data_IF_609650531271
#
_entry.id   IF_609650531271
#
_cell.length_a   1.000
_cell.length_b   1.000
_cell.length_c   1.000
_cell.angle_alpha   90.00
_cell.angle_beta   90.00
_cell.angle_gamma   90.00
#
_symmetry.space_group_name_H-M   'P 1'
#
loop_
_entity.id
_entity.type
_entity.pdbx_description
1 polymer ?
#
# COMPACT_ATOMS: atom_id res chain seq x y z
N UNK A 1 -6.96 -15.55 -5.56
CA UNK A 1 -5.56 -15.46 -6.58
C UNK A 1 -5.89 -13.66 -6.91
N UNK A 2 -4.98 -13.05 -6.30
CA UNK A 2 -4.73 -11.30 -6.55
C UNK A 2 -4.30 -11.28 -8.20
N UNK A 3 -4.92 -10.19 -8.78
CA UNK A 3 -4.76 -9.79 -9.87
C UNK A 3 -3.81 -8.79 -9.92
N UNK A 4 -2.68 -8.77 -11.11
CA UNK A 4 -2.29 -7.03 -11.34
C UNK A 4 -2.24 -6.26 -12.23
N UNK A 5 -2.50 -4.91 -12.44
CA UNK A 5 -2.50 -4.16 -13.65
C UNK A 5 -1.97 -3.38 -13.38
N UNK A 6 -0.86 -2.58 -14.70
CA UNK A 6 0.07 -1.60 -14.53
C UNK A 6 -0.75 0.04 -14.15
N UNK A 7 -1.90 -0.13 -14.18
CA UNK A 7 -2.90 1.22 -14.42
C UNK A 7 -4.36 0.64 -14.33
N UNK A 8 -5.38 1.57 -13.74
CA UNK A 8 -6.52 1.60 -13.58
C UNK A 8 -7.60 1.97 -15.25
N UNK A 9 -8.77 0.83 -15.37
CA UNK A 9 -8.89 0.71 -16.51
C UNK A 9 -10.35 1.37 -15.86
N UNK A 10 -11.06 1.66 -17.18
CA UNK A 10 -12.28 2.39 -16.77
C UNK A 10 -13.45 1.66 -15.65
N UNK A 11 -13.66 0.58 -15.93
CA UNK A 11 -14.21 -0.64 -14.98
C UNK A 11 -13.84 -0.52 -13.34
N UNK A 12 -12.62 -0.26 -13.59
CA UNK A 12 -12.52 -0.53 -11.93
C UNK A 12 -12.21 1.08 -11.63
N UNK A 13 -11.70 2.26 -12.51
CA UNK A 13 -12.05 3.77 -11.91
C UNK A 13 -13.54 3.48 -11.38
N UNK A 14 -14.90 3.61 -12.40
CA UNK A 14 -16.31 3.57 -11.95
C UNK A 14 -16.43 2.48 -10.76
N UNK A 15 -15.74 1.69 -10.48
CA UNK A 15 -15.90 0.69 -9.64
C UNK A 15 -15.38 1.62 -8.27
N UNK A 16 -14.07 1.87 -8.17
CA UNK A 16 -13.79 2.55 -7.30
C UNK A 16 -14.64 3.74 -6.34
N UNK A 17 -14.77 4.53 -7.40
CA UNK A 17 -15.68 5.94 -7.35
C UNK A 17 -17.04 5.56 -6.64
N UNK A 18 -17.88 4.26 -6.78
CA UNK A 18 -18.99 4.08 -6.22
C UNK A 18 -18.67 3.20 -4.75
N UNK A 19 -17.62 3.57 -4.69
CA UNK A 19 -17.42 2.99 -3.07
C UNK A 19 -17.50 4.08 -2.17
N UNK A 20 -18.11 3.66 -0.70
CA UNK A 20 -18.59 4.43 0.17
C UNK A 20 -17.42 4.57 1.25
N UNK A 21 -16.15 4.56 0.95
CA UNK A 21 -15.08 5.10 1.36
C UNK A 21 -14.27 4.40 0.89
N UNK A 22 -12.76 4.72 0.89
CA UNK A 22 -11.40 4.64 0.91
C UNK A 22 -10.69 4.30 1.84
N UNK A 23 -9.65 3.80 1.85
CA UNK A 23 -8.22 3.81 2.88
C UNK A 23 -7.32 3.99 2.17
N UNK A 24 -6.29 5.27 3.20
CA UNK A 24 -4.91 5.39 2.68
C UNK A 24 -3.79 4.97 3.47
N UNK A 25 -3.05 4.34 3.28
CA UNK A 25 -2.07 3.20 4.11
C UNK A 25 -0.58 4.00 3.86
N UNK A 26 0.39 4.89 5.18
CA UNK A 26 1.51 5.10 4.65
C UNK A 26 2.04 4.80 5.47
N UNK A 27 3.78 4.83 5.52
CA UNK A 27 4.90 4.63 6.33
C UNK A 27 6.11 5.48 6.20
N UNK A 28 6.42 5.97 7.31
CA UNK A 28 7.64 6.39 7.19
C UNK A 28 8.96 5.45 6.65
N UNK A 29 10.48 5.63 7.11
CA UNK A 29 11.26 4.93 6.46
C UNK A 29 11.76 4.26 8.09
N UNK A 30 11.20 4.75 9.04
CA UNK A 30 11.73 4.83 10.63
C UNK A 30 10.76 4.92 11.25
N UNK A 31 10.42 3.80 11.84
CA UNK A 31 9.12 4.70 13.23
C UNK A 31 8.48 2.81 13.44
N UNK A 32 8.17 2.25 14.37
CA UNK A 32 7.15 1.57 14.70
C UNK A 32 5.90 1.19 14.47
N UNK A 33 4.90 2.26 14.22
CA UNK A 33 3.88 1.88 13.45
C UNK A 33 3.88 2.43 12.51
N UNK A 34 2.58 2.47 11.55
CA UNK A 34 2.05 2.21 10.29
C UNK A 34 0.71 2.97 10.13
N UNK A 35 1.08 3.91 9.10
CA UNK A 35 -0.30 4.73 9.33
C UNK A 35 -1.17 4.10 8.73
N UNK A 36 -2.57 4.62 8.78
CA UNK A 36 -3.96 4.08 8.21
C UNK A 36 -5.21 4.67 8.60
N UNK A 37 -5.90 5.89 7.55
CA UNK A 37 -6.47 6.24 7.72
C UNK A 37 -8.13 6.21 6.40
N UNK A 38 -8.87 5.83 7.56
CA UNK A 38 -10.65 5.74 6.32
C UNK A 38 -11.25 7.13 6.34
N UNK A 39 -11.29 7.44 5.29
CA UNK A 39 -11.67 8.60 4.48
C UNK A 39 -13.25 8.18 3.72
N UNK A 40 -14.07 9.04 3.97
CA UNK A 40 -15.10 9.29 3.33
C UNK A 40 -15.36 10.13 2.50
N UNK A 41 -16.54 9.40 1.73
CA UNK A 41 -17.12 10.96 0.10
C UNK A 41 -16.48 11.23 -0.68
N UNK A 42 -15.75 9.72 -1.08
CA UNK A 42 -15.29 9.69 -2.28
C UNK A 42 -15.50 10.56 -3.55
N UNK A 43 -16.85 10.56 -3.79
CA UNK A 43 -17.45 11.46 -4.70
C UNK A 43 -16.74 12.67 -4.35
N UNK A 44 -16.85 13.39 -3.54
CA UNK A 44 -16.41 14.64 -2.93
C UNK A 44 -15.02 15.08 -3.16
N UNK A 45 -14.27 14.03 -2.43
CA UNK A 45 -12.82 14.31 -2.11
C UNK A 45 -11.61 13.75 -3.09
N UNK A 46 -12.03 12.46 -3.83
CA UNK A 46 -11.41 11.63 -4.57
C UNK A 46 -11.77 11.84 -5.83
N UNK A 47 -10.36 11.73 -6.66
CA UNK A 47 -10.55 12.14 -8.05
C UNK A 47 -9.65 11.52 -9.01
N UNK A 48 -10.15 10.90 -9.85
CA UNK A 48 -9.11 9.78 -10.98
C UNK A 48 -8.54 10.97 -12.24
N UNK A 49 -7.20 11.35 -11.91
CA UNK A 49 -6.45 12.29 -12.95
C UNK A 49 -6.46 11.69 -14.31
N UNK A 50 -6.17 10.52 -14.39
CA UNK A 50 -5.87 9.89 -15.38
C UNK A 50 -5.61 8.44 -15.40
N UNK A 51 -5.58 7.38 -15.92
CA UNK A 51 -5.56 5.62 -15.90
C UNK A 51 -4.19 5.48 -14.61
N UNK A 52 -3.42 6.37 -14.48
CA UNK A 52 -2.14 5.73 -13.65
C UNK A 52 -1.77 7.50 -12.71
N UNK A 53 -3.05 8.65 -12.30
CA UNK A 53 -2.98 9.29 -11.57
C UNK A 53 -4.31 9.62 -11.01
N UNK A 54 -4.00 9.45 -9.82
CA UNK A 54 -5.19 9.94 -8.50
C UNK A 54 -4.77 11.14 -7.80
N UNK A 55 -5.69 11.43 -7.20
CA UNK A 55 -5.71 12.45 -6.33
C UNK A 55 -6.99 12.68 -5.31
N UNK A 56 -6.58 13.52 -4.11
CA UNK A 56 -7.52 13.31 -2.95
C UNK A 56 -7.55 14.70 -2.37
N UNK A 57 -8.20 15.10 -2.01
CA UNK A 57 -8.61 16.30 -0.97
C UNK A 57 -8.01 16.01 0.30
N UNK A 58 -7.37 16.88 1.56
CA UNK A 58 -6.74 16.15 2.56
C UNK A 58 -7.55 17.19 2.92
N UNK A 59 -8.32 17.73 3.82
CA UNK A 59 -8.93 18.23 4.66
C UNK A 59 -8.31 17.82 5.93
N UNK A 60 -8.75 19.19 7.12
CA UNK A 60 -7.78 19.53 8.44
C UNK A 60 -8.75 18.25 9.37
N UNK A 61 -7.74 17.69 9.44
CA UNK A 61 -7.66 16.74 10.91
C UNK A 61 -6.90 17.01 11.80
N UNK A 62 -6.66 16.51 12.90
CA UNK A 62 -5.56 15.99 14.37
C UNK A 62 -4.21 15.30 13.61
N UNK A 63 -3.96 14.62 13.13
CA UNK A 63 -2.97 14.14 12.56
C UNK A 63 -2.55 14.69 10.70
N UNK A 64 -1.18 14.45 10.33
CA UNK A 64 -0.67 14.72 8.94
C UNK A 64 0.25 13.75 8.67
N UNK A 65 0.03 12.37 9.56
CA UNK A 65 1.19 11.32 8.73
C UNK A 65 1.05 10.86 7.25
N UNK A 66 0.31 10.90 6.70
CA UNK A 66 0.20 10.72 4.86
C UNK A 66 1.12 11.85 4.42
N UNK A 67 0.99 13.37 5.01
CA UNK A 67 1.87 14.20 4.48
C UNK A 67 3.29 13.97 4.90
N UNK A 68 3.42 13.66 5.98
CA UNK A 68 4.65 13.64 6.03
C UNK A 68 5.41 12.52 5.85
N UNK A 69 4.95 11.40 5.41
CA UNK A 69 5.72 9.97 4.68
C UNK A 69 5.48 10.26 3.31
N UNK A 70 4.92 11.22 2.44
CA UNK A 70 4.66 11.24 1.30
C UNK A 70 6.00 12.74 0.94
N UNK A 71 6.36 13.31 2.28
CA UNK A 71 7.46 13.99 2.14
C UNK A 71 8.76 13.52 2.14
N UNK A 72 8.80 12.90 3.36
CA UNK A 72 10.06 11.92 3.24
C UNK A 72 10.32 10.68 2.12
N UNK A 73 9.48 9.92 1.65
CA UNK A 73 9.48 8.90 0.92
C UNK A 73 8.72 8.70 -0.14
N UNK A 74 7.48 9.22 -0.27
CA UNK A 74 6.60 9.49 -0.85
C UNK A 74 5.66 8.00 -0.82
N UNK A 75 5.92 7.47 -0.46
CA UNK A 75 5.20 6.05 -0.43
C UNK A 75 3.15 6.29 -0.11
N UNK A 76 2.68 5.53 -0.66
CA UNK A 76 1.05 5.05 0.18
C UNK A 76 0.26 4.33 -1.25
N UNK A 77 -0.40 3.65 0.02
CA UNK A 77 -1.53 3.11 -0.85
C UNK A 77 -2.85 3.25 -0.72
N UNK A 78 -3.71 3.05 -1.54
CA UNK A 78 -5.10 3.78 -1.37
C UNK A 78 -6.00 2.02 -1.60
N UNK A 79 -6.72 1.82 -0.70
CA UNK A 79 -7.79 0.89 -0.69
C UNK A 79 -8.75 1.16 -1.11
N UNK A 80 -9.30 0.40 -1.94
CA UNK A 80 -11.26 0.33 -2.06
C UNK A 80 -11.56 -1.16 -1.56
N UNK A 81 -12.39 -1.16 -0.67
CA UNK A 81 -13.54 -2.48 -0.76
C UNK A 81 -14.77 -2.34 -1.00
N UNK A 82 -15.36 -3.70 -1.43
CA UNK A 82 -17.18 -3.35 -1.57
C UNK A 82 -17.76 -4.10 0.11
N UNK A 83 -18.28 -3.79 0.54
CA UNK A 83 -19.34 -3.57 1.32
C UNK A 83 -20.56 -4.35 0.92
N UNK A 84 -20.85 -4.59 -0.18
CA UNK A 84 -22.23 -5.31 -1.56
C UNK A 84 -22.05 -6.43 -1.48
N UNK A 85 -22.91 -7.11 -2.05
CA UNK A 85 -22.92 -8.71 -2.69
C UNK A 85 -21.93 -9.27 -3.23
N UNK A 86 -21.40 -8.07 -4.11
CA UNK A 86 -19.79 -8.83 -4.64
C UNK A 86 -18.31 -8.34 -4.24
N UNK A 87 -18.10 -9.66 -3.20
CA UNK A 87 -16.54 -8.92 -2.77
C UNK A 87 -15.76 -8.48 -3.64
N UNK A 88 -14.76 -7.64 -3.33
CA UNK A 88 -13.75 -7.05 -3.99
C UNK A 88 -12.73 -5.96 -3.35
N UNK A 89 -11.53 -6.19 -3.14
CA UNK A 89 -10.89 -5.42 -2.84
C UNK A 89 -9.59 -4.79 -3.36
N UNK A 90 -9.48 -3.56 -4.16
CA UNK A 90 -8.66 -3.31 -5.18
C UNK A 90 -7.50 -2.28 -4.18
N UNK A 91 -6.13 -2.20 -4.45
CA UNK A 91 -4.85 -1.57 -3.82
C UNK A 91 -4.33 -1.02 -5.20
N UNK A 92 -4.68 0.24 -4.81
CA UNK A 92 -3.46 1.31 -5.58
C UNK A 92 -1.82 1.90 -5.06
N UNK A 93 -1.53 0.89 -5.76
CA UNK A 93 0.03 1.22 -4.92
C UNK A 93 0.90 2.35 -5.83
N UNK A 94 0.75 3.47 -5.18
CA UNK A 94 1.68 5.16 -5.82
C UNK A 94 2.71 5.60 -4.92
N UNK A 95 3.32 5.68 -5.61
CA UNK A 95 3.99 7.46 -5.23
C UNK A 95 3.61 8.30 -5.24
N UNK A 96 3.74 9.19 -4.06
CA UNK A 96 2.57 10.61 -3.91
C UNK A 96 3.14 11.96 -3.51
N UNK A 97 2.83 13.19 -3.81
CA UNK A 97 3.40 14.62 -3.32
C UNK A 97 2.40 14.96 -2.55
N UNK A 98 2.31 16.44 -2.52
CA UNK A 98 1.76 17.16 -1.56
C UNK A 98 1.48 18.49 -2.03
N UNK A 99 0.50 19.19 -2.58
CA UNK A 99 0.31 20.17 -2.86
C UNK A 99 -0.69 21.06 -1.66
N UNK A 100 -0.03 22.14 -1.15
CA UNK A 100 -1.09 22.15 0.39
C UNK A 100 -2.32 23.92 -0.40
N UNK A 101 -2.89 24.33 0.02
CA UNK A 101 -4.19 25.24 0.02
C UNK A 101 -3.22 26.64 -0.50
N UNK A 102 -2.22 27.14 0.08
CA UNK A 102 -1.60 28.34 -0.69
C UNK A 102 -0.19 27.93 -1.67
N UNK A 103 -0.15 26.81 -2.44
CA UNK A 103 0.56 26.47 -3.45
C UNK A 103 -0.02 26.91 -4.92
N UNK A 104 0.93 27.49 -6.09
CA UNK A 104 0.00 28.37 -7.05
C UNK A 104 -0.85 26.60 -7.91
N UNK A 105 -0.05 25.71 -7.98
CA UNK A 105 -0.66 24.36 -8.31
C UNK A 105 -2.01 24.29 -7.83
N UNK A 106 -2.59 24.48 -6.46
CA UNK A 106 -3.40 23.89 -5.81
C UNK A 106 -5.17 24.15 -6.83
N UNK A 107 -4.77 25.52 -6.89
CA UNK A 107 -6.68 25.90 -7.81
C UNK A 107 -6.58 25.03 -8.86
N UNK A 108 -5.25 24.50 -9.41
CA UNK A 108 -5.51 23.67 -10.91
C UNK A 108 -6.06 22.75 -10.42
N UNK A 109 -5.13 21.97 -9.56
CA UNK A 109 -5.85 20.76 -9.45
C UNK A 109 -7.05 20.63 -9.11
N UNK A 110 -7.88 21.34 -7.71
CA UNK A 110 -9.04 21.22 -7.79
C UNK A 110 -9.78 21.26 -8.19
N UNK A 111 -9.93 22.41 -9.36
CA UNK A 111 -10.92 22.47 -10.54
C UNK A 111 -10.20 20.99 -11.58
N UNK A 112 -9.41 20.53 -11.75
CA UNK A 112 -9.44 19.18 -12.49
C UNK A 112 -9.83 18.25 -11.81
N UNK A 113 -10.12 18.27 -10.43
CA UNK A 113 -10.77 17.11 -9.67
C UNK A 113 -12.01 17.10 -9.98
N UNK A 114 -12.54 18.51 -9.97
CA UNK A 114 -14.13 18.81 -10.44
C UNK A 114 -15.24 18.82 -9.18
N UNK A 115 -14.47 18.71 -7.69
CA UNK A 115 -15.12 18.66 -6.40
C UNK A 115 -15.39 19.84 -5.95
N UNK A 116 -16.78 20.01 -5.25
CA UNK A 116 -17.10 21.31 -5.01
C UNK A 116 -16.18 21.42 -3.20
N UNK A 117 -16.07 22.99 -3.11
CA UNK A 117 -15.10 23.11 -2.45
C UNK A 117 -15.70 22.31 -0.94
N UNK A 118 -14.54 22.05 -0.48
CA UNK A 118 -14.59 20.94 0.82
C UNK A 118 -14.14 22.25 1.94
N UNK A 119 -15.07 22.93 2.39
CA UNK A 119 -14.81 23.54 3.75
C UNK A 119 -13.68 22.99 4.37
N UNK A 120 -12.33 23.71 5.30
CA UNK A 120 -11.64 22.97 5.89
C UNK A 120 -10.25 22.30 5.04
N UNK A 121 -10.54 22.26 3.79
CA UNK A 121 -8.85 21.88 3.02
C UNK A 121 -8.17 21.98 3.07
N UNK A 122 -7.03 21.55 3.34
CA UNK A 122 -5.53 21.89 3.23
C UNK A 122 -4.29 21.38 2.46
N UNK A 123 -5.23 20.59 1.58
CA UNK A 123 -3.95 19.90 0.82
C UNK A 123 -4.59 19.72 -0.32
N UNK A 124 -3.75 19.00 -1.27
CA UNK A 124 -4.22 18.09 -2.43
C UNK A 124 -3.04 16.59 -2.22
N UNK A 125 -3.64 16.08 -2.44
CA UNK A 125 -2.47 14.74 -2.30
C UNK A 125 -2.89 14.11 -3.48
N UNK A 126 -1.86 13.87 -4.18
CA UNK A 126 -1.22 13.43 -5.62
C UNK A 126 -0.96 12.39 -6.01
N UNK A 127 -1.15 11.36 -6.44
CA UNK A 127 -0.61 9.83 -6.28
C UNK A 127 -0.44 9.04 -8.14
N UNK A 128 0.68 8.60 -8.18
CA UNK A 128 1.24 8.14 -9.47
C UNK A 128 0.93 6.80 -9.24
N UNK A 129 0.05 6.09 -9.27
CA UNK A 129 0.00 4.62 -9.67
C UNK A 129 0.81 4.25 -10.69
N UNK A 130 1.97 2.90 -9.55
CA UNK A 130 2.44 2.54 -10.30
C UNK A 130 2.19 0.76 -11.10
N UNK A 131 1.44 0.30 -9.78
CA UNK A 131 0.80 -0.98 -9.75
C UNK A 131 -0.69 -1.24 -8.76
N UNK A 132 -1.38 -1.47 -9.62
CA UNK A 132 -3.05 -1.71 -8.90
C UNK A 132 -2.99 -3.48 -8.99
N UNK A 133 -4.05 -3.54 -7.79
CA UNK A 133 -4.08 -5.22 -6.92
C UNK A 133 -5.52 -5.28 -6.53
N UNK A 134 -5.79 -6.22 -7.42
CA UNK A 134 -7.08 -6.69 -7.33
C UNK A 134 -7.32 -7.95 -6.57
N UNK A 135 -8.05 -8.24 -5.15
CA UNK A 135 -8.18 -9.26 -4.48
C UNK A 135 -9.47 -9.90 -4.38
N UNK A 136 -9.82 -11.50 -3.87
CA UNK A 136 -11.46 -11.80 -3.79
C UNK A 136 -12.51 -11.03 -2.30
N UNK A 137 -11.75 -10.25 -1.28
CA UNK A 137 -12.12 -9.79 -0.40
C UNK A 137 -13.38 -10.41 0.38
N UNK A 138 -13.72 -12.06 0.04
CA UNK A 138 -14.45 -12.62 1.06
C UNK A 138 -14.41 -12.89 2.76
N UNK A 139 -13.76 -11.93 3.25
CA UNK A 139 -13.61 -11.84 4.25
C UNK A 139 -14.48 -10.55 4.99
N UNK A 140 -14.36 -9.48 3.68
CA UNK A 140 -15.06 -8.27 4.39
C UNK A 140 -16.49 -8.05 4.16
N UNK A 141 -17.01 -7.77 5.42
CA UNK A 141 -18.34 -7.64 5.85
C UNK A 141 -19.45 -6.96 4.82
N UNK A 142 -20.29 -7.88 4.72
CA UNK A 142 -21.62 -6.77 3.92
C UNK A 142 -21.95 -5.81 5.48
N UNK A 143 -22.11 -4.40 4.50
CA UNK A 143 -23.14 -3.56 5.39
C UNK A 143 -24.85 -4.03 4.95
N UNK A 144 -25.57 -3.91 6.00
CA UNK A 144 -27.23 -4.48 5.80
C UNK A 144 -27.54 -3.34 6.87
N UNK A 145 -29.06 -3.53 6.64
CA UNK A 145 -30.16 -2.42 7.68
C UNK A 145 -30.36 -3.65 8.73
N UNK A 146 -30.56 -3.15 9.59
CA UNK A 146 -31.08 -3.58 10.81
C UNK A 146 -32.39 -3.03 11.31
N UNK A 147 -33.71 -2.76 11.71
CA UNK A 147 -34.58 -2.39 12.56
C UNK A 147 -34.15 -2.24 13.83
N UNK A 148 -34.44 -0.90 14.15
CA UNK A 148 -34.19 0.01 15.69
C UNK A 148 -35.54 -0.72 16.04
N UNK A 149 -34.84 -1.36 17.41
CA UNK A 149 -36.44 -2.15 17.92
C UNK A 149 -37.39 -1.44 19.02
N UNK A 150 -36.54 0.05 18.97
CA UNK A 150 -37.46 1.17 20.24
C UNK A 150 -38.36 2.15 19.06
N UNK A 151 -37.47 2.75 18.15
CA UNK A 151 -38.13 3.30 17.20
C UNK A 151 -38.52 3.08 15.85
N UNK A 152 -38.35 1.67 15.40
CA UNK A 152 -38.89 1.13 14.35
C UNK A 152 -37.69 1.48 12.99
N UNK A 153 -36.89 2.49 13.35
CA UNK A 153 -36.29 2.83 12.23
C UNK A 153 -35.07 2.50 11.50
N UNK A 154 -34.87 1.86 10.23
CA UNK A 154 -33.47 1.36 10.06
C UNK A 154 -32.15 1.73 9.98
N UNK A 155 -31.35 0.98 10.66
CA UNK A 155 -30.23 1.04 11.32
C UNK A 155 -29.09 0.70 10.73
N UNK A 156 -27.55 0.88 9.85
CA UNK A 156 -26.61 0.10 9.65
C UNK A 156 -26.08 -0.76 10.24
N UNK A 157 -25.88 -1.89 9.63
CA UNK A 157 -25.22 -2.80 10.65
C UNK A 157 -24.20 -3.84 9.70
N UNK A 158 -23.19 -3.67 10.43
CA UNK A 158 -21.97 -4.97 9.57
C UNK A 158 -22.63 -6.41 9.71
N UNK A 159 -22.52 -7.63 8.39
CA UNK A 159 -22.91 -8.58 9.16
C UNK A 159 -22.00 -9.56 7.98
N UNK A 160 -21.47 -10.65 8.58
CA UNK A 160 -20.77 -11.58 8.54
C UNK A 160 -20.55 -12.16 6.68
N UNK A 161 -19.55 -11.79 6.06
CA UNK A 161 -19.97 -12.98 4.78
C UNK A 161 -19.50 -13.98 5.13
N UNK A 162 -19.84 -15.41 4.58
CA UNK A 162 -20.18 -16.32 4.51
C UNK A 162 -18.80 -17.20 3.94
N UNK A 163 -18.93 -16.49 2.74
CA UNK A 163 -17.95 -17.05 1.84
C UNK A 163 -16.28 -17.20 2.21
N UNK A 164 -15.69 -16.79 3.05
CA UNK A 164 -14.39 -16.98 3.28
C UNK A 164 -14.78 -18.29 3.64
N UNK A 165 -15.39 -18.84 5.05
CA UNK A 165 -15.72 -20.39 5.28
C UNK A 165 -15.37 -21.07 4.18
N UNK A 166 -16.92 -21.06 3.41
CA UNK A 166 -17.37 -21.88 2.22
C UNK A 166 -16.08 -22.05 1.08
N UNK A 167 -14.98 -20.90 1.02
CA UNK A 167 -14.18 -21.24 -0.29
C UNK A 167 -13.16 -22.12 0.55
N UNK A 168 -13.00 -21.86 1.91
CA UNK A 168 -12.05 -22.39 2.26
C UNK A 168 -11.97 -23.74 2.89
N UNK A 169 -13.47 -24.61 3.15
CA UNK A 169 -13.64 -26.05 2.73
C UNK A 169 -13.74 -26.44 1.77
N UNK A 170 -14.58 -25.79 0.39
CA UNK A 170 -14.40 -26.34 -0.71
C UNK A 170 -12.74 -26.35 -1.48
N UNK A 171 -11.79 -25.88 -0.61
CA UNK A 171 -10.14 -26.11 -0.74
C UNK A 171 -10.04 -27.35 -0.50
N UNK A 172 -10.30 -27.42 0.98
CA UNK A 172 -9.70 -28.62 1.82
C UNK A 172 -10.16 -30.27 1.15
N UNK A 173 -11.91 -30.06 0.86
CA UNK A 173 -12.67 -30.99 0.00
C UNK A 173 -11.48 -31.50 -1.02
N UNK A 174 -11.25 -30.87 -1.28
CA UNK A 174 -10.81 -31.32 -2.98
C UNK A 174 -8.99 -31.33 -2.77
N UNK A 175 -8.16 -31.48 -1.64
CA UNK A 175 -6.91 -31.41 -1.08
C UNK A 175 -5.91 -30.08 -2.12
N UNK A 176 -6.72 -29.32 -2.39
CA UNK A 176 -5.66 -28.36 -3.31
C UNK A 176 -5.57 -27.11 -1.85
N UNK A 177 -5.16 -27.41 -0.87
CA UNK A 177 -5.10 -26.41 0.36
C UNK A 177 -3.69 -26.10 -0.12
N UNK A 178 -2.84 -27.34 0.30
CA UNK A 178 -1.33 -26.84 0.29
C UNK A 178 -0.68 -26.58 -1.13
N UNK A 179 -1.30 -26.88 -2.15
CA UNK A 179 -0.87 -25.93 -3.35
C UNK A 179 -1.31 -24.66 -3.31
N UNK A 180 -2.24 -24.73 -2.75
CA UNK A 180 -3.06 -22.81 -2.87
C UNK A 180 -1.80 -22.21 -1.77
N UNK A 181 -1.08 -22.91 -0.85
CA UNK A 181 -0.68 -22.05 -0.01
C UNK A 181 1.06 -21.96 0.00
N UNK A 182 1.09 -22.54 -1.04
CA UNK A 182 2.60 -22.63 -1.91
C UNK A 182 2.51 -22.24 -2.74
N UNK A 183 1.74 -22.12 -3.58
CA UNK A 183 1.79 -21.10 -4.50
C UNK A 183 1.75 -19.32 -4.09
N UNK A 184 0.36 -18.98 -3.34
CA UNK A 184 -0.01 -17.26 -2.83
C UNK A 184 0.75 -17.20 -1.64
N UNK A 185 1.20 -18.01 -0.54
CA UNK A 185 1.84 -17.64 0.70
C UNK A 185 3.12 -17.97 1.10
N UNK A 186 3.96 -18.31 -0.53
CA UNK A 186 5.42 -18.79 0.20
C UNK A 186 6.28 -17.42 0.10
N UNK A 187 5.77 -16.22 -0.76
CA UNK A 187 6.57 -14.71 -0.60
C UNK A 187 5.59 -13.73 -0.65
N UNK A 188 6.04 -12.73 0.21
CA UNK A 188 5.28 -11.09 -0.36
C UNK A 188 5.63 -10.83 -1.60
N UNK A 189 4.53 -9.56 -1.85
CA UNK A 189 5.21 -9.22 -2.99
C UNK A 189 6.40 -8.64 -3.34
N UNK A 190 6.81 -8.04 -2.21
CA UNK A 190 8.46 -7.50 -2.14
C UNK A 190 9.38 -8.95 -1.95
N UNK A 191 8.79 -9.65 -2.62
CA UNK A 191 9.87 -11.43 -2.32
C UNK A 191 10.31 -11.41 -0.86
N UNK A 192 10.04 -10.85 0.02
CA UNK A 192 10.12 -11.81 1.32
C UNK A 192 9.56 -12.56 1.27
N UNK A 193 10.28 -13.77 2.52
CA UNK A 193 9.81 -14.95 3.01
C UNK A 193 8.25 -15.00 3.34
N UNK A 194 7.56 -15.60 3.32
CA UNK A 194 6.43 -15.93 3.76
C UNK A 194 5.91 -17.03 4.57
N UNK A 195 4.51 -17.63 4.23
CA UNK A 195 4.59 -18.79 4.88
C UNK A 195 5.59 -20.08 5.42
N UNK A 196 6.29 -20.23 6.26
CA UNK A 196 7.40 -21.37 6.18
C UNK A 196 6.89 -22.87 5.94
N UNK A 197 5.55 -23.12 6.28
CA UNK A 197 5.02 -24.81 5.71
C UNK A 197 4.84 -24.59 4.09
N UNK A 198 4.40 -23.57 3.43
CA UNK A 198 4.46 -23.16 2.07
C UNK A 198 5.79 -23.20 1.09
N UNK A 199 6.80 -22.59 2.34
CA UNK A 199 7.84 -22.78 1.26
C UNK A 199 8.24 -24.53 1.76
N UNK A 200 8.71 -24.85 2.58
CA UNK A 200 8.81 -26.10 2.68
C UNK A 200 8.13 -26.88 1.43
N UNK A 201 6.77 -27.26 1.36
CA UNK A 201 6.23 -27.83 0.64
C UNK A 201 6.99 -27.14 -1.01
N UNK A 202 6.90 -26.22 -1.34
CA UNK A 202 7.70 -25.82 -2.77
C UNK A 202 9.24 -26.03 -3.15
N UNK A 203 9.86 -26.97 -1.22
CA UNK A 203 11.03 -27.11 -1.45
C UNK A 203 12.23 -25.73 -1.09
N UNK A 204 11.63 -24.99 -0.10
CA UNK A 204 12.35 -23.82 0.12
C UNK A 204 13.03 -23.86 0.91
N UNK A 205 14.38 -23.68 1.76
CA UNK A 205 14.87 -23.49 2.92
C UNK A 205 14.76 -22.61 3.49
N UNK A 206 14.48 -23.18 4.93
CA UNK A 206 13.96 -21.86 6.07
C UNK A 206 15.01 -21.23 6.54
N UNK A 207 16.55 -21.79 7.02
CA UNK A 207 17.44 -21.47 7.19
C UNK A 207 17.76 -20.24 6.29
N UNK A 208 18.12 -20.09 5.30
CA UNK A 208 17.94 -19.37 3.74
C UNK A 208 16.93 -18.52 4.02
N UNK A 209 15.72 -18.64 3.99
CA UNK A 209 14.48 -17.15 4.80
C UNK A 209 14.93 -16.64 5.72
N UNK A 210 15.51 -16.93 7.08
CA UNK A 210 15.75 -16.07 7.99
C UNK A 210 17.30 -15.66 7.37
N UNK A 211 18.48 -15.98 6.84
CA UNK A 211 19.71 -14.95 6.42
C UNK A 211 19.04 -14.02 5.60
N UNK A 212 17.90 -14.25 4.74
CA UNK A 212 17.15 -12.93 3.99
C UNK A 212 16.83 -12.08 4.58
N UNK A 213 15.91 -12.74 5.74
CA UNK A 213 14.85 -11.31 6.82
C UNK A 213 15.87 -10.54 7.23
N UNK A 214 17.15 -11.45 8.02
CA UNK A 214 18.31 -10.73 8.63
C UNK A 214 18.91 -9.71 7.56
N UNK A 215 18.89 -10.11 6.87
CA UNK A 215 19.97 -9.28 5.20
C UNK A 215 18.81 -8.05 4.95
N UNK A 216 17.63 -8.62 5.15
CA UNK A 216 16.62 -7.12 4.50
C UNK A 216 16.12 -5.91 6.02
N UNK A 217 16.16 -6.96 7.05
CA UNK A 217 16.31 -6.30 8.11
C UNK A 217 17.33 -4.87 8.51
N UNK A 218 18.65 -5.55 8.69
CA UNK A 218 19.95 -4.86 8.52
C UNK A 218 20.64 -4.24 7.08
N UNK A 219 19.82 -3.76 5.97
CA UNK A 219 20.25 -3.74 4.78
C UNK A 219 20.74 -2.23 5.35
N UNK A 220 20.21 -1.41 5.51
CA UNK A 220 20.69 -0.11 6.02
C UNK A 220 22.13 -0.11 6.65
N UNK A 221 21.98 -1.06 7.70
CA UNK A 221 24.19 -0.93 8.26
C UNK A 221 24.63 -1.83 7.38
N UNK A 222 24.12 -3.09 6.69
CA UNK A 222 25.30 -3.54 5.29
C UNK A 222 25.64 -2.39 4.77
N UNK A 223 24.85 -1.43 4.39
CA UNK A 223 25.00 -0.37 2.98
C UNK A 223 26.37 0.83 3.62
N UNK A 224 25.97 1.06 5.05
CA UNK A 224 26.85 1.86 5.89
C UNK A 224 27.69 0.88 5.88
N UNK A 225 28.39 -0.36 5.86
CA UNK A 225 29.16 -1.02 6.02
C UNK A 225 30.06 -1.19 4.67
N UNK A 226 29.33 -1.45 3.97
CA UNK A 226 30.13 -1.54 2.64
C UNK A 226 30.70 -0.23 2.29
N UNK A 227 29.84 0.86 2.12
CA UNK A 227 30.51 1.85 2.41
C UNK A 227 31.31 2.87 2.94
N UNK A 228 31.38 2.27 3.49
CA UNK A 228 32.90 2.88 5.05
C UNK A 228 33.92 1.98 4.43
N UNK A 229 33.88 0.34 4.31
CA UNK A 229 35.25 -0.08 3.50
C UNK A 229 35.63 0.10 2.60
N UNK A 230 34.95 0.51 1.54
CA UNK A 230 35.14 0.78 0.20
C UNK A 230 35.72 2.39 0.38
N UNK A 231 35.35 3.42 1.25
CA UNK A 231 36.33 4.57 1.58
C UNK A 231 37.60 4.13 1.76
N UNK A 232 37.37 2.98 2.71
CA UNK A 232 38.71 3.06 3.61
C UNK A 232 39.96 2.28 2.35
N UNK A 233 39.41 1.55 1.96
CA UNK A 233 40.31 0.70 0.88
C UNK A 233 41.20 1.78 -0.13
N UNK A 234 39.99 2.98 -0.95
CA UNK A 234 40.35 3.65 -1.72
C UNK A 234 41.30 4.82 -0.96
N UNK A 235 41.00 5.32 0.08
CA UNK A 235 41.97 5.89 1.05
C UNK A 235 43.88 5.18 1.31
N UNK A 236 43.77 3.70 1.67
CA UNK A 236 44.39 3.02 1.61
C UNK A 236 45.58 2.77 0.48
N UNK A 237 44.76 3.01 -0.84
CA UNK A 237 45.36 2.82 -2.04
C UNK A 237 45.74 4.32 -2.74
N UNK A 238 45.27 4.79 -2.42
CA UNK A 238 45.76 6.71 -2.44
C UNK A 238 46.95 7.14 -1.58
N UNK A 239 46.82 6.53 -0.25
CA UNK A 239 47.70 6.55 0.52
C UNK A 239 49.42 5.78 -0.14
N UNK A 240 48.68 4.77 -0.94
CA UNK A 240 50.20 3.91 -1.06
C UNK A 240 50.68 4.63 -2.68
N UNK A 241 49.77 5.09 -3.13
CA UNK A 241 49.86 6.19 -4.34
C UNK A 241 51.06 6.72 -4.67
N UNK A 242 50.55 7.96 -3.51
CA UNK A 242 51.26 9.32 -3.00
C UNK A 242 52.80 8.94 -2.53
N UNK A 243 52.50 7.71 -1.73
CA UNK A 243 54.16 7.03 -1.34
C UNK A 243 54.68 6.70 -2.73
N UNK A 244 54.20 5.91 -3.63
CA UNK A 244 55.14 5.67 -4.54
C UNK A 244 55.76 6.74 -5.14
N UNK A 245 54.72 7.72 -5.26
CA UNK A 245 55.21 8.90 -6.14
C UNK A 245 56.65 9.86 -5.56
N UNK A 246 55.85 9.81 -3.93
CA UNK A 246 57.12 10.76 -3.30
C UNK A 246 58.66 9.97 -2.90
N UNK A 247 58.44 8.75 -3.26
CA UNK A 247 59.88 7.81 -3.13
C UNK A 247 60.30 7.52 -3.93
N UNK A 248 59.98 8.02 -5.66
CA UNK A 248 60.69 7.92 -6.71
C UNK A 248 61.38 9.16 -7.46
N UNK A 249 61.78 10.46 -6.53
CA UNK A 249 62.18 11.06 -6.88
C UNK A 249 62.94 11.37 -5.64
#
# INVERSE_FOLDING_TARGET
MPIFYESLSDNLRDWALRQPLFFVSSAPYRGRHINVSPKGLPDSSFAVLSPSKVAYVDSTGSGCETICHLRENGRATVMFCSFDATPRIMRLFCTGSVIEWNDPRYAGYVKRMGVKSLVGARAVIILDIFKVQISCGFGVPLLDLTVDPETNEPKPCFTNRPRLGKFAEYTINRGELPEYQMQWNSRSLDGLPGLHSAMRDKGEFIWWAHVTNWASYYHFQLDIIKTGMALMFLVMVVAQWVGYVLYQW
#
